data_IF_782034093025
#
_entry.id   IF_782034093025
#
_cell.length_a   1.000
_cell.length_b   1.000
_cell.length_c   1.000
_cell.angle_alpha   90.00
_cell.angle_beta   90.00
_cell.angle_gamma   90.00
#
_symmetry.space_group_name_H-M   'P 1'
#
loop_
_entity.id
_entity.type
_entity.pdbx_description
1 polymer ?
#
# COMPACT_ATOMS: atom_id res chain seq x y z
N UNK A 1 12.80 12.91 15.78
CA UNK A 1 12.30 13.70 14.51
C UNK A 1 11.17 13.32 13.96
N UNK A 2 10.43 14.07 13.07
CA UNK A 2 9.34 13.84 12.57
C UNK A 2 9.22 13.24 11.23
N UNK A 3 9.80 12.30 11.18
CA UNK A 3 9.69 11.49 9.79
C UNK A 3 8.90 11.55 8.88
N UNK A 4 8.87 11.79 7.93
CA UNK A 4 7.81 11.39 6.71
C UNK A 4 6.90 12.24 6.25
N UNK A 5 6.80 13.47 6.84
CA UNK A 5 6.06 14.53 6.96
C UNK A 5 5.79 15.16 5.16
N UNK A 6 6.75 15.52 4.40
CA UNK A 6 6.67 15.87 2.98
C UNK A 6 6.68 14.43 1.97
N UNK A 7 7.46 13.65 2.39
CA UNK A 7 6.94 12.13 1.11
C UNK A 7 5.52 11.83 1.64
N UNK A 8 5.34 11.06 3.30
CA UNK A 8 4.41 10.36 3.44
C UNK A 8 2.91 11.27 3.09
N UNK A 9 2.50 12.35 3.01
CA UNK A 9 1.55 13.62 2.24
C UNK A 9 1.74 13.28 0.65
N UNK A 10 2.87 12.77 0.22
CA UNK A 10 2.92 12.96 -1.85
C UNK A 10 2.03 11.68 -1.34
N UNK A 11 2.79 10.25 -1.27
CA UNK A 11 1.78 9.28 -1.54
C UNK A 11 0.74 9.32 -1.47
N UNK A 12 0.15 9.21 0.27
CA UNK A 12 -1.07 9.72 0.25
C UNK A 12 -2.06 10.75 -0.11
N UNK A 13 -1.68 11.69 -0.74
CA UNK A 13 -2.50 12.93 -1.45
C UNK A 13 -2.71 11.53 -3.29
N UNK A 14 -1.66 11.54 -3.70
CA UNK A 14 -1.99 10.51 -4.49
C UNK A 14 -2.82 9.07 -4.70
N UNK A 15 -2.46 8.40 -3.48
CA UNK A 15 -3.33 7.34 -3.69
C UNK A 15 -5.19 8.00 -3.13
N UNK A 16 -5.51 8.98 -2.28
CA UNK A 16 -6.86 9.59 -1.74
C UNK A 16 -7.06 10.18 -3.10
N UNK A 17 -6.11 10.91 -4.02
CA UNK A 17 -6.96 11.68 -5.46
C UNK A 17 -7.64 10.24 -6.35
N UNK A 18 -6.91 9.25 -6.28
CA UNK A 18 -7.25 8.31 -7.25
C UNK A 18 -8.47 7.55 -6.71
N UNK A 19 -8.57 7.38 -5.22
CA UNK A 19 -9.85 6.54 -4.72
C UNK A 19 -10.85 7.45 -5.00
N UNK A 20 -10.49 9.10 -4.48
CA UNK A 20 -11.98 9.78 -4.73
C UNK A 20 -12.19 10.22 -6.07
N UNK A 21 -11.59 10.07 -7.59
CA UNK A 21 -11.73 10.25 -8.70
C UNK A 21 -12.86 9.24 -9.38
N UNK A 22 -12.34 7.62 -9.00
CA UNK A 22 -13.01 6.72 -9.16
C UNK A 22 -14.14 6.48 -8.80
N UNK A 23 -14.25 6.80 -7.46
CA UNK A 23 -16.03 6.90 -6.59
C UNK A 23 -16.55 8.03 -7.74
N UNK A 24 -16.59 9.39 -7.82
CA UNK A 24 -17.09 10.12 -8.96
C UNK A 24 -17.68 9.68 -10.04
N UNK A 25 -16.71 9.10 -10.28
CA UNK A 25 -17.00 8.38 -11.88
C UNK A 25 -17.67 7.52 -11.78
N UNK A 26 -18.09 6.67 -10.88
CA UNK A 26 -19.20 5.72 -10.65
C UNK A 26 -20.70 6.30 -10.15
N UNK A 27 -20.84 7.48 -9.57
CA UNK A 27 -21.62 8.31 -9.20
C UNK A 27 -22.36 9.07 -10.66
N UNK A 28 -21.41 9.41 -11.62
CA UNK A 28 -21.61 10.13 -12.66
C UNK A 28 -22.22 9.35 -13.74
N UNK A 29 -22.29 7.79 -13.52
CA UNK A 29 -22.59 7.17 -14.87
C UNK A 29 -24.00 5.85 -14.24
N UNK A 30 -24.38 5.76 -15.07
CA UNK A 30 -25.55 4.73 -14.68
C UNK A 30 -25.31 3.33 -13.74
N UNK A 31 -25.96 3.23 -12.93
CA UNK A 31 -26.22 2.02 -12.06
C UNK A 31 -25.36 0.58 -12.33
N UNK A 32 -26.04 0.11 -13.97
CA UNK A 32 -25.01 -0.75 -14.37
C UNK A 32 -23.71 -0.70 -14.78
N UNK A 33 -23.59 0.98 -15.20
CA UNK A 33 -22.15 1.30 -15.79
C UNK A 33 -20.82 1.31 -14.19
N UNK A 34 -22.32 1.92 -13.50
CA UNK A 34 -21.01 2.25 -11.92
C UNK A 34 -20.43 0.79 -11.46
N UNK A 35 -21.57 -0.38 -11.50
CA UNK A 35 -21.17 -1.81 -10.99
C UNK A 35 -19.85 -1.84 -11.83
N UNK A 36 -19.55 -1.66 -13.48
CA UNK A 36 -18.15 -2.13 -13.47
C UNK A 36 -16.75 -1.38 -13.41
N UNK A 37 -17.01 -0.13 -12.69
CA UNK A 37 -16.27 0.85 -12.21
C UNK A 37 -15.52 0.19 -10.84
N UNK A 38 -13.86 -0.30 -10.63
CA UNK A 38 -13.28 -0.91 -9.89
C UNK A 38 -12.47 0.35 -9.22
N UNK A 39 -13.11 0.65 -7.81
CA UNK A 39 -12.45 1.36 -6.93
C UNK A 39 -10.79 0.52 -6.40
N UNK A 40 -9.67 1.72 -6.46
CA UNK A 40 -8.19 1.34 -6.56
C UNK A 40 -8.28 0.93 -5.15
N UNK A 41 -7.18 0.05 -5.19
CA UNK A 41 -6.48 -0.62 -3.74
C UNK A 41 -5.23 -0.21 -3.98
N UNK A 42 -4.62 0.46 -2.88
CA UNK A 42 -3.22 1.05 -2.69
C UNK A 42 -2.83 0.10 -1.80
N UNK A 43 -1.15 -0.02 -1.77
CA UNK A 43 -0.57 -1.03 -0.84
C UNK A 43 0.69 -0.49 -0.66
N UNK A 44 0.70 -0.15 0.96
CA UNK A 44 2.60 0.67 1.16
C UNK A 44 3.05 -0.23 2.18
N UNK A 45 4.15 -0.62 1.88
CA UNK A 45 5.17 -1.57 2.40
C UNK A 45 5.99 -0.54 3.53
N UNK A 46 6.02 -1.17 4.43
CA UNK A 46 6.93 -0.61 5.32
C UNK A 46 7.86 -1.36 6.28
N UNK A 47 9.06 -0.64 6.37
CA UNK A 47 9.72 -1.93 6.79
C UNK A 47 10.26 -2.39 8.58
N UNK A 48 9.20 -1.33 9.59
CA UNK A 48 8.90 -1.41 11.00
C UNK A 48 7.47 -1.21 11.25
N UNK A 49 6.92 -1.84 12.11
CA UNK A 49 5.68 -1.72 12.82
C UNK A 49 5.48 -0.02 12.95
N UNK A 50 6.30 0.79 14.09
CA UNK A 50 6.43 1.87 13.70
C UNK A 50 6.05 2.76 12.87
N UNK A 51 6.74 2.74 11.70
CA UNK A 51 6.15 3.36 10.74
C UNK A 51 5.56 2.81 10.11
N UNK A 52 4.93 1.87 9.66
CA UNK A 52 3.67 1.63 9.58
C UNK A 52 2.09 1.97 10.12
N UNK A 53 2.34 2.47 11.44
CA UNK A 53 1.87 2.88 12.26
C UNK A 53 1.43 4.03 12.43
N UNK A 54 2.45 5.27 11.91
CA UNK A 54 2.83 6.69 11.21
C UNK A 54 2.22 6.94 10.19
N UNK A 55 2.27 6.06 9.35
CA UNK A 55 1.52 6.00 7.90
C UNK A 55 0.14 5.96 8.73
N UNK A 56 -0.60 4.78 9.04
CA UNK A 56 -1.46 4.79 9.57
C UNK A 56 -2.24 6.14 9.62
N UNK A 57 -1.92 6.75 10.98
CA UNK A 57 -2.23 7.58 11.43
C UNK A 57 -2.36 9.35 10.89
N UNK A 58 -1.57 9.49 10.19
CA UNK A 58 -1.19 10.02 8.62
C UNK A 58 -2.47 9.93 8.26
N UNK A 59 -2.55 8.66 7.40
CA UNK A 59 -3.60 8.33 6.29
C UNK A 59 -5.17 8.66 6.80
N UNK A 60 -5.29 8.14 8.15
CA UNK A 60 -6.33 8.68 8.55
C UNK A 60 -6.76 10.19 8.80
N UNK A 61 -5.74 10.92 9.39
CA UNK A 61 -5.96 12.60 9.38
C UNK A 61 -6.28 12.81 8.21
N UNK A 62 -5.56 12.74 7.08
CA UNK A 62 -5.52 12.96 5.48
C UNK A 62 -7.22 12.41 5.10
N UNK A 63 -7.46 11.70 5.45
CA UNK A 63 -8.90 11.10 4.84
C UNK A 63 -9.84 11.20 5.92
N UNK A 64 -10.19 11.99 6.70
CA UNK A 64 -11.42 12.14 7.58
C UNK A 64 -12.60 12.86 6.83
N UNK A 65 -11.73 13.50 5.57
CA UNK A 65 -13.50 13.96 5.18
C UNK A 65 -13.68 13.49 3.91
N UNK A 66 -13.23 12.33 3.73
CA UNK A 66 -13.42 11.13 2.41
C UNK A 66 -14.31 10.31 3.21
N UNK A 67 -15.88 10.06 3.22
CA UNK A 67 -16.52 8.86 3.62
C UNK A 67 -16.30 7.25 3.21
N UNK A 68 -16.21 6.52 3.76
CA UNK A 68 -16.15 5.14 3.51
C UNK A 68 -14.70 4.83 3.23
N UNK A 69 -13.89 5.87 3.37
CA UNK A 69 -12.44 5.18 3.06
C UNK A 69 -11.95 4.54 3.63
N UNK A 70 -11.72 2.97 3.26
CA UNK A 70 -10.96 1.91 4.55
C UNK A 70 -9.68 1.71 4.52
N UNK A 71 -9.04 2.08 5.72
CA UNK A 71 -7.81 1.92 6.25
C UNK A 71 -7.70 0.50 6.71
N UNK A 72 -6.51 -0.14 6.06
CA UNK A 72 -5.78 -1.77 6.89
C UNK A 72 -4.48 -1.12 7.36
N UNK A 73 -3.89 -1.55 8.81
CA UNK A 73 -2.46 -1.67 9.05
C UNK A 73 -2.26 -2.92 9.42
N UNK A 74 -1.18 -3.88 8.74
CA UNK A 74 -0.90 -4.74 9.17
C UNK A 74 0.90 -5.22 9.68
N UNK A 75 1.05 -5.79 10.76
CA UNK A 75 2.30 -6.07 11.59
C UNK A 75 2.74 -7.00 12.66
N UNK A 76 3.45 -7.59 12.42
CA UNK A 76 3.67 -8.38 13.22
C UNK A 76 3.79 -8.32 14.80
N UNK A 77 4.14 -9.15 15.99
CA UNK A 77 4.45 -9.19 17.32
C UNK A 77 2.79 -8.82 18.08
N UNK A 78 2.05 -9.01 17.15
CA UNK A 78 0.49 -8.85 17.61
C UNK A 78 -0.39 -10.00 16.98
N UNK A 79 -1.49 -10.24 17.83
CA UNK A 79 -2.47 -11.25 17.47
C UNK A 79 -3.45 -10.79 16.30
N UNK A 80 -3.61 -11.97 16.05
CA UNK A 80 -4.43 -11.63 13.92
C UNK A 80 -6.06 -10.72 14.06
N UNK A 81 -6.52 -11.08 15.61
CA UNK A 81 -7.80 -11.01 15.53
C UNK A 81 -8.91 -9.56 14.75
N UNK A 82 -7.63 -8.58 15.78
CA UNK A 82 -7.97 -6.76 15.02
C UNK A 82 -7.97 -6.71 13.86
N UNK A 83 -6.74 -7.41 13.10
CA UNK A 83 -6.61 -7.18 12.01
C UNK A 83 -7.68 -8.09 10.66
N UNK A 84 -7.70 -8.94 10.94
CA UNK A 84 -8.39 -9.79 10.80
C UNK A 84 -9.72 -9.41 10.57
N UNK A 85 -10.75 -8.40 11.46
CA UNK A 85 -11.58 -7.68 11.64
C UNK A 85 -11.66 -6.78 10.55
N UNK A 86 -9.91 -6.24 10.45
CA UNK A 86 -10.29 -5.05 9.04
C UNK A 86 -10.31 -5.54 7.91
N UNK A 87 -9.64 -6.67 7.84
CA UNK A 87 -10.09 -7.50 6.25
C UNK A 87 -11.43 -7.67 6.05
N UNK A 88 -11.93 -8.13 7.40
CA UNK A 88 -13.93 -8.29 6.73
C UNK A 88 -14.76 -7.35 6.68
N UNK A 89 -13.80 -6.48 6.68
CA UNK A 89 -14.98 -4.83 6.58
C UNK A 89 -14.28 -4.25 4.78
N UNK A 90 -13.67 -4.94 4.74
CA UNK A 90 -12.75 -4.32 3.35
C UNK A 90 -11.90 -3.24 3.20
N UNK A 91 -10.92 -3.18 2.41
CA UNK A 91 -9.80 -2.11 2.78
C UNK A 91 -9.54 -1.60 1.43
N UNK A 92 -9.56 -0.71 1.49
CA UNK A 92 -8.70 0.47 0.14
C UNK A 92 -7.61 0.88 0.20
N UNK A 93 -6.68 0.87 1.53
CA UNK A 93 -5.32 1.22 1.27
C UNK A 93 -4.87 0.28 2.58
N UNK A 94 -3.89 -0.52 2.16
CA UNK A 94 -3.47 -1.81 3.24
C UNK A 94 -1.74 -1.08 3.62
N UNK A 95 -2.01 -1.23 4.63
CA UNK A 95 -0.56 -0.39 5.17
C UNK A 95 0.43 -1.89 5.80
N UNK A 96 1.29 -2.33 5.77
CA UNK A 96 1.95 -2.96 6.66
C UNK A 96 3.38 -3.29 6.37
N UNK A 97 3.95 -4.13 6.95
CA UNK A 97 4.99 -5.21 7.51
C UNK A 97 5.03 -6.18 6.37
N UNK A 98 6.55 -6.39 5.60
CA UNK A 98 6.53 -7.26 4.36
C UNK A 98 6.03 -8.74 5.10
N UNK A 99 6.69 -9.38 6.55
CA UNK A 99 6.19 -10.23 6.95
C UNK A 99 4.48 -11.01 7.15
N UNK A 100 4.23 -9.76 7.45
CA UNK A 100 2.70 -9.88 7.88
C UNK A 100 1.72 -10.01 6.72
N UNK A 101 2.18 -9.15 5.75
CA UNK A 101 1.42 -8.62 4.49
C UNK A 101 1.50 -10.18 3.89
N UNK A 102 2.56 -10.69 3.87
CA UNK A 102 2.97 -12.00 2.88
C UNK A 102 2.18 -13.11 3.75
N UNK A 103 1.89 -13.34 5.12
CA UNK A 103 1.06 -14.06 5.59
C UNK A 103 -0.26 -13.98 5.20
N UNK A 104 -0.63 -12.93 5.43
CA UNK A 104 -2.28 -13.09 5.25
C UNK A 104 -2.27 -13.21 3.59
N UNK A 105 -1.78 -12.67 2.07
CA UNK A 105 -1.48 -12.95 1.03
C UNK A 105 -1.35 -15.14 1.35
N UNK A 106 -0.40 -15.58 1.81
CA UNK A 106 -0.23 -16.32 1.86
C UNK A 106 -1.53 -17.68 2.40
N UNK A 107 -2.56 -17.09 3.27
CA UNK A 107 -3.61 -17.34 3.74
C UNK A 107 -4.77 -16.68 3.24
N UNK A 108 -5.00 -16.39 2.24
CA UNK A 108 -5.73 -15.86 1.13
C UNK A 108 -6.62 -14.76 1.51
N UNK A 109 -6.07 -14.42 2.73
CA UNK A 109 -6.98 -13.12 3.10
C UNK A 109 -6.49 -11.48 2.37
N UNK A 110 -5.83 -11.40 1.81
CA UNK A 110 -5.21 -10.26 1.21
C UNK A 110 -4.89 -11.44 -0.25
N UNK A 111 -5.55 -9.56 -1.57
CA UNK A 111 -5.10 -10.66 -2.82
C UNK A 111 -4.03 -9.22 -3.18
N UNK A 112 -3.09 -9.27 -3.56
CA UNK A 112 -1.91 -8.51 -4.09
C UNK A 112 -2.48 -8.35 -5.62
N UNK A 113 -3.20 -8.89 -6.13
CA UNK A 113 -3.34 -8.79 -7.82
C UNK A 113 -4.80 -7.75 -8.03
N UNK A 114 -5.25 -7.08 -6.63
CA UNK A 114 -5.93 -6.31 -6.54
C UNK A 114 -5.58 -4.50 -6.92
N UNK A 115 -4.10 -4.97 -6.23
CA UNK A 115 -3.29 -3.62 -6.33
C UNK A 115 -3.11 -2.93 -7.36
N UNK A 116 -3.56 -1.83 -7.40
CA UNK A 116 -3.18 -0.55 -8.85
C UNK A 116 -1.83 0.32 -8.15
N UNK A 117 -2.04 0.76 -6.69
CA UNK A 117 -0.46 1.74 -6.56
C UNK A 117 0.05 0.77 -5.68
N UNK A 118 1.27 0.69 -5.61
CA UNK A 118 2.30 0.13 -4.87
C UNK A 118 3.45 1.44 -4.62
N UNK A 119 3.98 1.36 -3.26
CA UNK A 119 4.17 2.48 -2.60
C UNK A 119 5.49 1.40 -1.41
N UNK A 120 6.94 1.37 -1.55
CA UNK A 120 7.74 1.16 -0.94
C UNK A 120 8.67 2.22 0.01
N UNK A 121 8.41 2.05 1.04
CA UNK A 121 8.90 3.17 1.65
C UNK A 121 9.79 2.75 2.55
N UNK A 122 11.14 3.84 2.50
CA UNK A 122 12.75 3.40 3.25
C UNK A 122 13.30 1.62 2.63
N UNK A 123 13.26 2.11 1.37
CA UNK A 123 13.51 0.76 0.65
C UNK A 123 14.62 0.41 1.05
N UNK A 124 15.83 1.40 1.32
CA UNK A 124 17.28 0.76 2.00
C UNK A 124 17.03 0.27 3.45
N UNK A 125 16.55 0.81 3.81
CA UNK A 125 16.15 0.18 5.92
C UNK A 125 15.79 -1.51 5.30
N UNK A 126 14.85 -1.78 4.29
CA UNK A 126 14.21 -2.81 4.09
C UNK A 126 15.34 -3.90 3.47
N UNK A 127 16.71 -3.21 2.89
CA UNK A 127 17.39 -4.31 2.16
C UNK A 127 18.65 -4.17 3.52
N UNK A 128 18.47 -3.37 4.43
CA UNK A 128 19.71 -3.42 5.69
C UNK A 128 18.94 -4.27 6.81
N UNK A 129 17.43 -4.30 6.75
CA UNK A 129 16.84 -5.67 7.53
C UNK A 129 16.77 -7.13 7.15
N UNK A 130 17.32 -6.91 6.08
CA UNK A 130 16.78 -8.47 5.24
C UNK A 130 15.51 -9.13 4.50
N UNK A 131 14.85 -7.53 4.31
CA UNK A 131 13.49 -8.28 3.73
C UNK A 131 13.36 -7.93 2.61
N UNK A 132 14.42 -8.32 1.26
CA UNK A 132 14.46 -7.97 -0.14
C UNK A 132 14.21 -9.29 -0.58
N UNK A 133 13.96 -10.91 -0.05
CA UNK A 133 13.33 -11.70 -0.47
C UNK A 133 11.91 -11.18 -0.32
N UNK A 134 11.88 -10.86 0.82
CA UNK A 134 9.92 -10.37 1.19
C UNK A 134 9.10 -9.88 -0.20
N UNK A 135 10.31 -8.60 -0.34
CA UNK A 135 9.77 -7.38 -1.29
C UNK A 135 9.39 -8.33 -2.98
N UNK A 136 10.65 -8.75 -3.27
CA UNK A 136 10.51 -9.81 -4.45
C UNK A 136 9.44 -10.65 -4.88
N UNK A 137 9.10 -11.25 -3.70
CA UNK A 137 7.81 -12.41 -3.44
C UNK A 137 6.56 -11.75 -3.87
N UNK A 138 6.47 -10.16 -2.98
CA UNK A 138 5.48 -9.14 -3.15
C UNK A 138 5.12 -8.37 -4.90
N UNK A 139 6.23 -8.38 -5.34
CA UNK A 139 6.51 -8.09 -6.84
C UNK A 139 5.93 -9.42 -7.67
N UNK A 140 6.69 -10.60 -7.34
CA UNK A 140 5.72 -11.72 -7.96
C UNK A 140 4.50 -12.07 -7.99
N UNK A 141 3.92 -11.19 -6.80
CA UNK A 141 2.53 -11.47 -6.60
C UNK A 141 1.48 -10.36 -6.89
N UNK A 142 1.90 -9.70 -7.68
CA UNK A 142 1.35 -8.19 -8.21
C UNK A 142 0.69 -8.77 -9.71
N UNK A 143 -0.24 -7.65 -9.94
CA UNK A 143 0.19 -7.70 -12.12
C UNK A 143 1.32 -6.81 -11.85
N UNK A 144 1.27 -7.01 -13.57
CA UNK A 144 2.50 -6.53 -14.24
C UNK A 144 2.98 -5.28 -14.05
N UNK A 145 4.12 -4.40 -13.60
CA UNK A 145 4.51 -3.05 -13.54
C UNK A 145 3.89 -2.35 -14.03
N UNK A 146 3.50 -2.59 -15.30
CA UNK A 146 2.74 -1.36 -16.25
C UNK A 146 1.41 -1.27 -15.61
N UNK A 147 0.66 -2.21 -15.19
CA UNK A 147 -0.84 -2.05 -14.95
C UNK A 147 -0.54 -1.65 -13.58
N UNK A 148 0.29 -0.93 -12.95
CA UNK A 148 0.10 -0.11 -11.79
C UNK A 148 0.99 0.75 -11.95
N UNK A 149 0.66 1.54 -10.96
CA UNK A 149 1.45 3.09 -10.25
C UNK A 149 2.62 2.35 -8.89
N UNK A 150 3.57 2.99 -9.53
CA UNK A 150 4.80 2.51 -8.34
C UNK A 150 5.38 3.23 -7.54
N UNK A 151 5.52 3.73 -6.79
CA UNK A 151 6.28 4.67 -5.96
C UNK A 151 7.72 3.73 -4.68
N UNK A 152 8.46 4.56 -5.05
CA UNK A 152 9.95 4.18 -4.00
C UNK A 152 10.60 5.20 -3.43
N UNK A 153 10.33 5.33 -2.22
CA UNK A 153 11.09 6.32 -1.69
C UNK A 153 12.43 5.39 -0.85
N UNK A 154 13.52 6.05 -0.88
CA UNK A 154 14.51 5.81 -0.04
C UNK A 154 15.91 7.09 0.54
N UNK A 155 16.23 7.02 1.88
CA UNK A 155 17.28 7.73 1.83
C UNK A 155 18.16 7.92 1.04
N UNK A 156 18.59 6.68 0.63
CA UNK A 156 20.31 6.31 -0.44
C UNK A 156 19.42 5.53 -1.61
N UNK A 157 19.96 6.10 -2.99
CA UNK A 157 20.02 5.28 -3.57
C UNK A 157 21.06 4.51 -4.30
N UNK A 158 21.57 3.52 -3.33
CA UNK A 158 22.53 2.56 -3.38
C UNK A 158 22.19 1.48 -4.79
N UNK A 159 23.50 0.68 -5.20
CA UNK A 159 22.97 -0.18 -6.14
C UNK A 159 21.93 -1.30 -6.20
N UNK A 160 21.38 -1.72 -4.72
CA UNK A 160 20.55 -2.78 -4.51
C UNK A 160 19.10 -1.81 -4.44
N UNK A 161 19.43 -0.70 -4.11
CA UNK A 161 17.73 0.30 -4.58
C UNK A 161 17.44 0.65 -5.77
N UNK A 162 18.43 0.90 -6.72
CA UNK A 162 18.50 1.42 -8.14
C UNK A 162 18.29 0.01 -8.73
N UNK A 163 18.80 -1.13 -8.41
CA UNK A 163 18.08 -2.28 -8.94
C UNK A 163 16.52 -2.73 -8.92
N UNK A 164 16.38 -2.84 -7.90
CA UNK A 164 14.98 -3.24 -7.43
C UNK A 164 14.19 -2.05 -7.96
N UNK A 165 14.20 -0.78 -8.03
CA UNK A 165 13.63 0.53 -8.94
C UNK A 165 13.56 0.05 -10.52
N UNK A 166 14.54 -0.32 -11.28
CA UNK A 166 14.52 -0.65 -12.56
C UNK A 166 13.88 -2.25 -13.13
N UNK A 167 13.59 -2.75 -11.95
CA UNK A 167 13.71 -4.48 -11.92
C UNK A 167 12.03 -4.73 -11.75
N UNK A 168 11.54 -4.01 -11.06
CA UNK A 168 10.03 -4.25 -10.60
C UNK A 168 8.89 -2.66 -10.63
N UNK A 169 10.09 -1.47 -10.81
CA UNK A 169 8.97 -0.18 -11.11
C UNK A 169 9.10 0.15 -12.78
N UNK A 170 7.95 1.09 -12.70
CA UNK A 170 7.93 1.35 -14.06
C UNK A 170 8.48 2.88 -13.92
N UNK A 171 9.63 3.01 -14.81
CA UNK A 171 10.16 4.28 -14.92
C UNK A 171 8.96 5.56 -15.68
#
# INVERSE_FOLDING_TARGET
SKTGSGKTAVFLVAILQKFVFAREQAKSVSPEEAFTIKLPVALIVSPTRELAVQIEEDARTLSSGIPDFRIGCFYGGVGYVKQDKQIAEGIDLIIGTPGRLLDYQQMHKIDFRKVDTFVLDEADRMFDMGFYPDVQKMFSLMVAREKRQNMLFSATLGTKVRNLAWEYMKQ
#
